data_IF_949314407991
#
_entry.id   IF_949314407991
#
_cell.length_a   1.000
_cell.length_b   1.000
_cell.length_c   1.000
_cell.angle_alpha   90.00
_cell.angle_beta   90.00
_cell.angle_gamma   90.00
#
_symmetry.space_group_name_H-M   'P 1'
#
loop_
_entity.id
_entity.type
_entity.pdbx_description
1 polymer ?
#
# COMPACT_ATOMS: atom_id res chain seq x y z
N UNK A 1 42.93 11.67 14.35
CA UNK A 1 41.81 11.18 13.59
C UNK A 1 41.24 10.35 14.44
N UNK A 2 40.39 10.48 15.43
CA UNK A 2 39.80 9.79 16.54
C UNK A 2 38.62 8.75 16.33
N UNK A 3 38.65 7.28 16.43
CA UNK A 3 37.51 6.82 15.85
C UNK A 3 36.65 6.96 16.88
N UNK A 4 35.58 7.78 16.67
CA UNK A 4 34.19 8.58 17.94
C UNK A 4 33.28 9.29 17.12
N UNK A 5 33.68 9.65 16.28
CA UNK A 5 32.11 10.45 15.48
C UNK A 5 31.67 9.55 13.84
N UNK A 6 31.77 8.63 14.41
CA UNK A 6 30.17 7.86 13.19
C UNK A 6 29.23 7.53 14.37
N UNK A 7 28.58 8.54 14.93
CA UNK A 7 27.07 7.57 15.39
C UNK A 7 26.38 7.07 14.16
N UNK A 8 25.71 5.84 13.77
CA UNK A 8 24.94 5.95 12.71
C UNK A 8 23.72 6.92 12.74
N UNK A 9 24.13 8.02 11.48
CA UNK A 9 22.71 8.80 11.54
C UNK A 9 21.95 8.24 10.45
N UNK A 10 21.97 7.05 9.77
CA UNK A 10 21.07 6.23 8.95
C UNK A 10 21.54 6.69 7.29
N UNK A 11 22.33 8.08 6.99
CA UNK A 11 22.61 8.07 5.88
C UNK A 11 23.37 7.05 5.11
N UNK A 12 24.43 6.16 5.48
CA UNK A 12 24.78 4.80 4.43
C UNK A 12 23.88 3.97 4.09
N UNK A 13 22.66 3.62 4.98
CA UNK A 13 21.42 3.03 4.74
C UNK A 13 20.68 3.67 3.31
N UNK A 14 20.69 5.21 3.49
CA UNK A 14 20.02 5.82 2.19
C UNK A 14 21.33 5.43 1.12
N UNK A 15 22.27 5.88 0.73
CA UNK A 15 23.38 5.90 0.30
C UNK A 15 23.16 4.25 -0.34
N UNK A 16 22.94 3.33 0.21
CA UNK A 16 22.98 1.52 0.16
C UNK A 16 21.84 1.79 -0.61
N UNK A 17 20.70 2.44 0.01
CA UNK A 17 19.43 2.24 -1.13
C UNK A 17 19.16 2.51 -2.75
N UNK A 18 19.52 4.12 -2.39
CA UNK A 18 20.14 4.37 -4.09
C UNK A 18 21.14 3.95 -4.73
N UNK A 19 21.90 3.17 -4.20
CA UNK A 19 22.94 2.07 -5.03
C UNK A 19 21.69 0.76 -5.90
N UNK A 20 21.04 0.38 -4.54
CA UNK A 20 20.61 -0.80 -4.97
C UNK A 20 19.47 -0.44 -6.08
N UNK A 21 18.63 0.52 -6.17
CA UNK A 21 18.02 1.32 -6.65
C UNK A 21 18.56 1.64 -8.17
N UNK A 22 19.53 2.14 -8.80
CA UNK A 22 20.52 2.47 -9.33
C UNK A 22 20.63 0.58 -10.44
N UNK A 23 21.05 -0.25 -9.51
CA UNK A 23 21.29 -1.69 -10.07
C UNK A 23 20.57 -2.06 -10.25
N UNK A 24 19.00 -1.87 -9.72
CA UNK A 24 17.84 -2.82 -10.09
C UNK A 24 17.76 -2.19 -11.36
N UNK A 25 17.57 -1.09 -11.43
CA UNK A 25 17.12 -0.32 -12.80
C UNK A 25 17.98 -0.38 -14.18
N UNK A 26 19.55 -0.67 -13.48
CA UNK A 26 20.77 -1.03 -14.57
C UNK A 26 20.25 -2.71 -15.22
N UNK A 27 19.99 -3.70 -14.23
CA UNK A 27 19.52 -5.16 -14.37
C UNK A 27 18.29 -5.34 -14.80
N UNK A 28 17.41 -4.68 -14.82
CA UNK A 28 15.86 -4.00 -15.49
C UNK A 28 15.74 -3.67 -16.95
N UNK A 29 17.14 -2.83 -17.19
CA UNK A 29 17.52 -2.32 -18.57
C UNK A 29 18.54 -3.72 -19.70
N UNK A 30 19.56 -4.27 -18.58
CA UNK A 30 20.16 -5.45 -19.36
C UNK A 30 18.76 -6.26 -19.53
N UNK A 31 17.89 -6.42 -18.62
CA UNK A 31 16.74 -7.56 -18.83
C UNK A 31 16.06 -7.19 -20.20
N UNK A 32 15.35 -6.28 -20.48
CA UNK A 32 14.88 -5.41 -21.61
C UNK A 32 15.45 -5.07 -23.14
N UNK A 33 16.98 -4.77 -22.76
CA UNK A 33 17.73 -5.11 -23.87
C UNK A 33 18.08 -6.24 -24.38
N UNK A 34 18.31 -7.53 -23.48
CA UNK A 34 17.94 -8.68 -24.18
C UNK A 34 16.92 -9.15 -24.55
N UNK A 35 15.65 -8.83 -23.81
CA UNK A 35 14.13 -8.78 -24.93
C UNK A 35 14.11 -8.33 -26.04
N UNK A 36 15.04 -7.69 -26.42
CA UNK A 36 15.02 -6.40 -27.57
C UNK A 36 15.50 -7.69 -28.43
N UNK A 37 16.79 -8.04 -28.18
CA UNK A 37 17.82 -9.05 -29.32
C UNK A 37 17.81 -10.10 -29.20
N UNK A 38 16.82 -10.80 -28.38
CA UNK A 38 16.99 -12.27 -27.99
C UNK A 38 15.42 -12.93 -28.99
N UNK A 39 15.21 -14.59 -29.20
CA UNK A 39 13.99 -14.70 -30.09
C UNK A 39 12.75 -14.42 -29.50
N UNK A 40 11.93 -13.73 -30.65
CA UNK A 40 10.61 -12.91 -30.32
C UNK A 40 9.60 -13.65 -29.93
N UNK A 41 9.86 -15.00 -30.01
CA UNK A 41 8.52 -16.14 -29.49
C UNK A 41 8.15 -15.64 -28.22
N UNK A 42 6.39 -15.71 -28.59
CA UNK A 42 5.83 -14.87 -27.19
C UNK A 42 5.77 -13.64 -26.66
N UNK A 43 6.50 -12.67 -27.35
CA UNK A 43 6.60 -11.02 -27.13
C UNK A 43 5.60 -10.13 -27.67
N UNK A 44 5.21 -10.60 -29.07
CA UNK A 44 4.51 -9.40 -29.96
C UNK A 44 3.21 -9.07 -29.31
N UNK A 45 2.65 -9.37 -28.24
CA UNK A 45 1.20 -8.68 -27.34
C UNK A 45 2.28 -7.74 -26.80
N UNK A 46 2.91 -7.97 -26.13
CA UNK A 46 3.77 -7.16 -24.43
C UNK A 46 4.60 -5.98 -25.87
N UNK A 47 5.06 -5.93 -26.89
CA UNK A 47 5.70 -5.36 -28.04
C UNK A 47 4.86 -4.20 -28.16
N UNK A 48 3.26 -4.97 -28.42
CA UNK A 48 2.50 -4.25 -29.17
C UNK A 48 1.98 -2.52 -28.25
N UNK A 49 1.84 -3.86 -27.28
CA UNK A 49 1.20 -2.61 -26.22
C UNK A 49 2.23 -1.12 -25.44
N UNK A 50 3.52 -2.02 -25.49
CA UNK A 50 5.21 -0.80 -25.20
C UNK A 50 4.97 -0.19 -25.99
N UNK A 51 4.67 -0.20 -27.42
CA UNK A 51 5.07 0.49 -28.59
C UNK A 51 3.82 1.34 -28.69
N UNK A 52 2.73 0.91 -28.28
CA UNK A 52 1.98 1.94 -27.92
C UNK A 52 1.72 2.85 -27.35
N UNK A 53 1.92 2.81 -25.96
CA UNK A 53 2.51 3.58 -25.14
C UNK A 53 3.98 4.67 -25.21
N UNK A 54 4.96 4.23 -25.88
CA UNK A 54 5.66 4.87 -26.48
C UNK A 54 5.57 5.87 -27.46
N UNK A 55 4.27 5.55 -28.20
CA UNK A 55 3.88 6.58 -29.24
C UNK A 55 2.88 7.39 -29.12
N UNK A 56 1.63 7.33 -27.83
CA UNK A 56 1.60 7.96 -26.78
C UNK A 56 2.42 9.16 -26.45
N UNK A 57 3.17 8.44 -25.78
CA UNK A 57 4.09 9.31 -24.91
C UNK A 57 4.89 10.25 -26.05
N UNK A 58 5.12 10.40 -27.35
CA UNK A 58 6.11 11.10 -28.31
C UNK A 58 4.87 11.77 -28.87
N UNK A 59 3.53 11.60 -29.31
CA UNK A 59 2.42 12.39 -29.36
C UNK A 59 2.06 13.54 -28.77
N UNK A 60 2.34 12.96 -27.07
CA UNK A 60 1.63 14.23 -25.97
C UNK A 60 2.70 15.38 -25.97
N UNK A 61 2.39 16.42 -25.83
CA UNK A 61 2.98 17.76 -25.44
C UNK A 61 3.59 17.62 -24.08
N UNK A 62 4.94 18.22 -24.09
CA UNK A 62 5.44 18.08 -22.83
C UNK A 62 4.91 18.13 -21.64
N UNK A 63 4.08 19.52 -21.46
CA UNK A 63 2.74 20.09 -20.40
C UNK A 63 1.54 19.21 -20.69
N UNK A 64 1.34 18.12 -21.39
CA UNK A 64 0.55 16.95 -20.71
C UNK A 64 0.53 15.90 -20.28
N UNK A 65 2.18 15.68 -20.34
CA UNK A 65 2.44 14.51 -19.74
C UNK A 65 2.29 14.49 -17.99
N UNK A 66 2.19 15.30 -17.24
CA UNK A 66 1.90 15.17 -15.76
C UNK A 66 0.32 14.40 -15.83
N UNK A 67 -0.46 15.01 -16.69
CA UNK A 67 -1.86 15.05 -16.46
C UNK A 67 -2.28 13.60 -17.27
N UNK A 68 -1.71 13.40 -18.39
CA UNK A 68 -1.76 12.12 -18.58
C UNK A 68 -1.34 10.97 -17.63
N UNK A 69 -0.12 11.03 -17.60
CA UNK A 69 0.38 9.99 -16.17
C UNK A 69 -0.67 9.43 -15.13
N UNK A 70 -0.62 11.15 -14.51
CA UNK A 70 -1.70 11.26 -13.11
C UNK A 70 -3.10 10.61 -13.66
N UNK A 71 -3.36 10.18 -14.71
CA UNK A 71 -4.57 9.98 -15.01
C UNK A 71 -4.77 8.62 -15.15
N UNK A 72 -3.69 7.75 -16.01
CA UNK A 72 -3.48 6.78 -16.15
C UNK A 72 -3.21 6.01 -14.77
N UNK A 73 -2.63 6.54 -13.70
CA UNK A 73 -1.56 5.47 -12.61
C UNK A 73 -3.04 6.05 -11.38
N UNK A 74 -3.67 6.85 -11.53
CA UNK A 74 -5.29 7.05 -10.80
C UNK A 74 -6.13 6.00 -11.34
N UNK A 75 -6.42 5.99 -12.68
CA UNK A 75 -7.96 4.90 -13.28
C UNK A 75 -7.33 3.34 -12.83
N UNK A 76 -5.71 3.31 -12.95
CA UNK A 76 -4.79 1.87 -12.93
C UNK A 76 -5.46 1.38 -11.50
N UNK A 77 -5.20 2.23 -10.46
CA UNK A 77 -5.07 2.43 -8.96
C UNK A 77 -6.39 2.09 -8.63
N UNK A 78 -7.58 2.97 -9.48
CA UNK A 78 -9.24 2.64 -8.82
C UNK A 78 -9.41 1.37 -9.71
N UNK A 79 -8.99 0.88 -10.83
CA UNK A 79 -8.97 -0.05 -11.70
C UNK A 79 -8.87 -1.51 -10.87
N UNK A 80 -7.39 -1.43 -9.80
CA UNK A 80 -6.88 -2.29 -8.69
C UNK A 80 -7.67 -2.58 -7.88
N UNK A 81 -8.63 -1.74 -6.91
CA UNK A 81 -9.18 -1.20 -5.77
C UNK A 81 -10.69 -1.90 -6.38
N UNK A 82 -10.95 -1.55 -7.31
CA UNK A 82 -12.44 -2.43 -7.54
C UNK A 82 -12.63 -4.07 -7.81
N UNK A 83 -11.51 -4.28 -8.73
CA UNK A 83 -11.39 -5.58 -8.59
C UNK A 83 -10.86 -6.23 -7.83
N UNK A 84 -9.86 -5.60 -6.83
CA UNK A 84 -9.79 -6.23 -5.85
C UNK A 84 -10.75 -6.36 -4.11
N UNK A 85 -11.71 -5.03 -4.78
CA UNK A 85 -12.50 -4.80 -3.23
C UNK A 85 -14.26 -4.95 -3.20
N UNK A 86 -14.06 -4.56 -4.16
CA UNK A 86 -15.47 -4.30 -4.91
C UNK A 86 -16.34 -5.45 -5.87
N UNK A 87 -15.31 -6.28 -6.49
CA UNK A 87 -16.07 -7.01 -7.34
C UNK A 87 -14.93 -8.27 -7.26
N UNK A 88 -14.41 -8.43 -5.95
CA UNK A 88 -13.77 -9.52 -5.12
C UNK A 88 -14.74 -11.33 -5.51
N UNK A 89 -15.65 -11.01 -4.39
CA UNK A 89 -17.13 -12.02 -4.59
C UNK A 89 -17.39 -12.59 -5.90
N UNK A 90 -17.31 -11.75 -7.38
CA UNK A 90 -17.02 -12.56 -8.50
C UNK A 90 -16.60 -13.20 -8.99
N UNK A 91 -15.16 -13.37 -8.23
CA UNK A 91 -14.11 -14.49 -8.72
C UNK A 91 -14.35 -15.74 -7.67
N UNK A 92 -14.26 -16.42 -8.99
CA UNK A 92 -14.64 -18.48 -8.08
C UNK A 92 -13.29 -18.39 -7.08
N UNK A 93 -11.97 -18.14 -7.13
CA UNK A 93 -10.95 -18.44 -6.40
C UNK A 93 -10.93 -17.79 -4.98
N UNK A 94 -11.90 -16.33 -5.14
CA UNK A 94 -11.71 -15.93 -3.91
C UNK A 94 -12.58 -16.22 -2.85
N UNK A 95 -13.78 -16.62 -3.19
CA UNK A 95 -14.94 -17.04 -2.67
C UNK A 95 -14.70 -18.62 -2.38
N UNK A 96 -13.58 -19.57 -2.85
CA UNK A 96 -12.98 -20.99 -2.57
C UNK A 96 -11.75 -20.34 -1.23
N UNK A 97 -10.80 -19.41 -1.67
CA UNK A 97 -9.74 -19.10 -0.86
C UNK A 97 -10.37 -18.89 0.69
N UNK A 98 -11.50 -17.70 0.52
CA UNK A 98 -11.99 -17.26 2.40
C UNK A 98 -12.78 -18.87 2.77
N UNK A 99 -13.48 -19.08 1.82
CA UNK A 99 -14.37 -20.50 2.49
C UNK A 99 -13.46 -21.38 3.14
N UNK A 100 -12.11 -21.70 2.64
CA UNK A 100 -11.15 -22.75 2.98
C UNK A 100 -10.49 -22.61 4.35
N UNK A 101 -10.10 -20.84 4.14
CA UNK A 101 -9.40 -19.95 5.64
C UNK A 101 -10.70 -19.97 6.56
N UNK A 102 -11.83 -19.64 6.73
CA UNK A 102 -12.77 -19.55 7.61
C UNK A 102 -13.34 -20.26 8.24
N UNK A 103 -13.64 -21.76 7.50
CA UNK A 103 -13.94 -22.92 7.32
C UNK A 103 -13.00 -24.05 8.04
N UNK A 104 -12.08 -24.35 7.28
CA UNK A 104 -10.80 -25.00 7.40
C UNK A 104 -9.80 -24.91 8.37
N UNK A 105 -8.85 -23.66 7.80
CA UNK A 105 -7.82 -23.45 8.40
C UNK A 105 -7.78 -22.98 9.73
N UNK A 106 -8.50 -22.13 10.08
CA UNK A 106 -8.97 -21.04 11.18
C UNK A 106 -9.44 -22.25 12.40
N UNK A 107 -10.41 -22.73 11.68
CA UNK A 107 -11.19 -23.98 13.04
C UNK A 107 -9.81 -24.81 13.64
N UNK A 108 -9.22 -25.22 12.61
CA UNK A 108 -8.34 -26.49 12.78
C UNK A 108 -6.86 -26.04 13.95
N UNK A 109 -6.68 -24.51 13.75
CA UNK A 109 -5.26 -23.84 13.84
C UNK A 109 -5.98 -23.49 15.66
N UNK A 110 -7.24 -23.19 15.45
CA UNK A 110 -8.07 -22.87 17.03
C UNK A 110 -8.16 -24.16 17.76
N UNK A 111 -8.50 -25.17 17.12
CA UNK A 111 -8.43 -26.67 17.71
C UNK A 111 -6.82 -26.90 17.90
N UNK A 112 -5.96 -26.87 17.39
CA UNK A 112 -4.51 -27.25 17.66
C UNK A 112 -4.07 -26.18 19.04
N UNK A 113 -4.69 -24.79 18.54
CA UNK A 113 -4.28 -24.02 19.40
C UNK A 113 -4.77 -23.81 21.03
N UNK A 114 -5.87 -24.77 21.09
CA UNK A 114 -7.18 -25.34 22.45
C UNK A 114 -6.02 -26.44 22.86
N UNK A 115 -5.64 -27.39 22.04
CA UNK A 115 -5.27 -28.42 22.69
C UNK A 115 -3.20 -28.70 22.87
N UNK A 116 -2.96 -27.69 22.75
CA UNK A 116 -1.48 -27.16 23.08
C UNK A 116 -1.37 -26.24 24.13
N UNK A 117 -2.87 -25.93 25.02
CA UNK A 117 -2.69 -24.95 26.21
C UNK A 117 -2.72 -23.73 25.47
N UNK A 118 -2.96 -23.36 24.75
CA UNK A 118 -3.58 -21.79 24.07
C UNK A 118 -4.96 -21.58 24.70
N UNK A 119 -5.05 -20.29 23.82
CA UNK A 119 -6.34 -19.72 25.22
C UNK A 119 -7.77 -20.53 23.77
N UNK A 120 -8.67 -20.93 24.47
CA UNK A 120 -9.61 -21.53 23.93
C UNK A 120 -10.74 -20.89 23.14
N UNK A 121 -10.68 -19.77 23.66
CA UNK A 121 -11.63 -18.48 23.23
C UNK A 121 -12.24 -19.24 21.76
N UNK A 122 -11.48 -18.74 20.51
CA UNK A 122 -11.53 -18.84 19.25
C UNK A 122 -12.40 -20.78 18.50
N UNK A 123 -11.81 -21.66 19.48
CA UNK A 123 -12.19 -22.50 19.11
C UNK A 123 -13.66 -23.25 20.16
N UNK A 124 -14.04 -22.23 21.24
CA UNK A 124 -15.32 -22.49 21.83
C UNK A 124 -16.25 -21.45 20.62
N UNK A 125 -15.90 -20.46 20.06
CA UNK A 125 -16.61 -19.82 19.04
C UNK A 125 -17.02 -19.96 17.83
N UNK A 126 -15.99 -20.90 17.57
CA UNK A 126 -16.42 -21.91 16.32
C UNK A 126 -17.89 -22.92 16.54
N UNK A 127 -18.00 -23.61 17.44
CA UNK A 127 -18.10 -24.58 18.21
C UNK A 127 -19.86 -23.71 18.84
N UNK A 128 -20.07 -22.65 18.91
CA UNK A 128 -20.93 -21.75 19.16
C UNK A 128 -21.78 -21.31 17.93
N UNK A 129 -21.18 -20.68 16.91
CA UNK A 129 -21.51 -20.76 15.54
C UNK A 129 -21.88 -22.12 14.76
N UNK A 130 -21.27 -23.52 15.14
CA UNK A 130 -21.65 -24.73 14.64
C UNK A 130 -23.20 -24.92 15.54
N UNK A 131 -23.18 -24.49 16.52
CA UNK A 131 -24.61 -24.85 16.82
C UNK A 131 -25.46 -23.87 16.44
N UNK A 132 -25.15 -22.68 15.90
CA UNK A 132 -26.44 -21.64 15.62
C UNK A 132 -26.36 -22.19 14.14
N UNK A 133 -25.43 -23.05 13.15
CA UNK A 133 -25.70 -23.41 12.10
C UNK A 133 -27.00 -24.65 12.28
N UNK A 134 -26.36 -25.10 12.95
CA UNK A 134 -27.53 -26.57 13.08
C UNK A 134 -28.73 -26.33 13.37
N UNK A 135 -29.07 -24.69 14.63
CA UNK A 135 -30.22 -24.53 15.11
C UNK A 135 -30.97 -23.81 13.70
N UNK A 136 -30.16 -23.71 12.60
CA UNK A 136 -31.06 -22.80 11.32
C UNK A 136 -31.33 -23.97 10.35
N UNK A 137 -30.43 -25.18 10.60
CA UNK A 137 -30.98 -26.23 9.34
C UNK A 137 -31.93 -26.66 9.93
N UNK A 138 -32.41 -27.00 11.45
CA UNK A 138 -33.68 -27.26 11.73
C UNK A 138 -34.91 -26.42 11.78
N UNK A 139 -34.40 -25.16 12.27
CA UNK A 139 -35.47 -24.10 12.67
C UNK A 139 -36.09 -23.44 11.46
N UNK A 140 -35.05 -23.44 10.91
CA UNK A 140 -35.05 -21.98 9.46
C UNK A 140 -36.44 -21.85 8.65
N UNK A 141 -37.37 -23.35 8.14
CA UNK A 141 -38.77 -23.50 7.72
C UNK A 141 -39.75 -22.85 9.08
N UNK A 142 -39.57 -22.98 9.71
CA UNK A 142 -40.60 -22.96 10.58
C UNK A 142 -41.11 -21.44 10.54
N UNK A 143 -42.02 -20.57 10.36
CA UNK A 143 -42.29 -19.30 9.82
C UNK A 143 -42.69 -18.57 11.53
N UNK A 144 -42.81 -19.54 12.85
CA UNK A 144 -42.83 -19.50 14.10
C UNK A 144 -41.60 -18.56 15.06
N UNK A 145 -40.60 -19.14 14.28
CA UNK A 145 -39.58 -18.86 14.81
C UNK A 145 -38.45 -17.36 13.42
N UNK A 146 -39.10 -16.56 13.08
CA UNK A 146 -38.45 -15.91 11.79
C UNK A 146 -37.76 -14.76 13.07
N UNK A 147 -37.92 -14.49 13.66
CA UNK A 147 -37.04 -13.42 14.18
C UNK A 147 -36.12 -14.40 15.18
N UNK A 148 -36.34 -15.57 15.88
CA UNK A 148 -35.39 -16.05 16.36
C UNK A 148 -33.87 -16.29 15.11
N UNK A 149 -34.88 -17.00 13.92
CA UNK A 149 -34.10 -17.04 12.48
C UNK A 149 -33.23 -16.15 12.39
N UNK A 150 -33.75 -14.70 12.27
CA UNK A 150 -33.22 -13.52 11.95
C UNK A 150 -31.58 -13.43 12.37
N UNK A 151 -31.96 -13.92 13.88
CA UNK A 151 -30.98 -13.26 14.80
C UNK A 151 -29.88 -14.31 15.17
N UNK A 152 -29.87 -15.64 14.48
CA UNK A 152 -29.10 -16.57 14.75
C UNK A 152 -28.49 -16.42 13.31
N UNK A 153 -29.11 -15.83 12.10
CA UNK A 153 -28.58 -15.90 10.61
C UNK A 153 -27.56 -14.35 10.79
N UNK A 154 -28.02 -13.02 11.50
CA UNK A 154 -27.09 -11.84 12.34
C UNK A 154 -25.93 -12.47 12.68
N UNK A 155 -25.92 -13.17 13.53
CA UNK A 155 -24.61 -14.22 14.67
C UNK A 155 -24.12 -14.07 13.62
N UNK A 156 -24.71 -15.19 12.61
CA UNK A 156 -23.55 -16.25 11.85
C UNK A 156 -22.70 -14.99 10.93
N UNK A 157 -23.80 -14.02 10.03
CA UNK A 157 -22.98 -13.40 9.15
C UNK A 157 -22.02 -12.08 9.46
N UNK A 158 -22.77 -11.86 10.58
CA UNK A 158 -21.49 -10.79 11.43
C UNK A 158 -20.24 -11.46 12.28
N UNK A 159 -20.25 -12.74 12.57
CA UNK A 159 -19.64 -13.23 13.53
C UNK A 159 -18.58 -13.78 12.06
N UNK A 160 -18.81 -14.24 11.09
CA UNK A 160 -18.12 -14.79 9.78
C UNK A 160 -17.33 -13.97 9.72
N UNK A 161 -17.59 -12.81 8.85
CA UNK A 161 -17.56 -11.59 8.21
C UNK A 161 -16.45 -10.71 9.09
N UNK A 162 -16.72 -10.69 10.16
CA UNK A 162 -16.13 -9.06 10.68
C UNK A 162 -15.52 -10.24 12.50
N UNK A 163 -16.17 -10.66 13.11
CA UNK A 163 -15.41 -10.80 14.37
C UNK A 163 -14.44 -11.88 14.71
N UNK A 164 -14.43 -12.95 13.36
CA UNK A 164 -13.50 -14.30 13.71
C UNK A 164 -12.04 -13.14 12.82
N UNK A 165 -12.14 -12.48 11.60
CA UNK A 165 -11.57 -11.58 10.85
C UNK A 165 -10.45 -10.80 12.06
N UNK A 166 -10.95 -9.68 12.38
CA UNK A 166 -10.32 -9.02 13.51
C UNK A 166 -10.24 -9.84 14.58
N UNK A 167 -10.43 -10.93 15.45
CA UNK A 167 -10.16 -11.59 16.21
C UNK A 167 -8.90 -11.88 15.95
N UNK A 168 -8.62 -12.74 14.95
CA UNK A 168 -7.37 -13.39 14.23
C UNK A 168 -6.54 -12.59 13.94
N UNK A 169 -6.67 -11.44 13.60
CA UNK A 169 -5.78 -10.30 13.38
C UNK A 169 -5.34 -9.47 14.44
N UNK A 170 -6.26 -9.25 15.27
CA UNK A 170 -5.80 -8.80 16.62
C UNK A 170 -4.59 -9.89 16.91
N UNK A 171 -4.99 -11.52 17.58
CA UNK A 171 -4.24 -12.11 17.57
C UNK A 171 -2.74 -12.09 16.96
N UNK A 172 -2.94 -12.39 16.03
CA UNK A 172 -1.75 -12.38 14.79
C UNK A 172 -0.61 -11.04 14.83
N UNK A 173 -1.28 -10.29 15.18
CA UNK A 173 -0.23 -8.98 15.49
C UNK A 173 -0.09 -8.88 16.46
N UNK A 174 -0.53 -9.15 18.06
CA UNK A 174 -0.28 -9.22 19.29
C UNK A 174 1.58 -10.28 18.97
N UNK A 175 0.77 -11.92 18.40
CA UNK A 175 2.16 -12.16 18.28
C UNK A 175 3.26 -11.64 16.85
N UNK A 176 3.14 -10.50 16.40
CA UNK A 176 4.00 -10.03 15.74
C UNK A 176 4.48 -8.98 16.56
N UNK A 177 4.13 -8.25 17.05
CA UNK A 177 4.36 -7.00 18.21
C UNK A 177 5.37 -7.71 19.26
N UNK A 178 5.00 -8.98 19.94
CA UNK A 178 5.90 -9.56 20.64
C UNK A 178 6.85 -10.48 20.22
N UNK A 179 7.02 -10.95 18.99
CA UNK A 179 7.94 -11.76 18.85
C UNK A 179 9.49 -11.46 18.13
N UNK A 180 10.51 -11.81 17.37
CA UNK A 180 11.71 -11.27 17.75
C UNK A 180 11.34 -10.58 16.51
N UNK A 181 12.20 -9.14 16.46
CA UNK A 181 11.76 -8.23 15.29
C UNK A 181 11.53 -8.53 13.94
N UNK A 182 12.86 -9.54 12.88
CA UNK A 182 12.38 -10.28 11.98
C UNK A 182 11.44 -10.68 11.80
N UNK A 183 11.43 -11.64 12.71
CA UNK A 183 10.34 -12.34 12.19
C UNK A 183 9.12 -11.77 12.28
N UNK A 184 8.72 -10.97 13.13
CA UNK A 184 7.57 -9.78 12.94
C UNK A 184 7.81 -9.20 11.78
N UNK A 185 8.73 -9.06 11.11
CA UNK A 185 8.62 -8.09 9.53
C UNK A 185 7.95 -9.53 8.99
N UNK A 186 8.33 -10.60 9.12
CA UNK A 186 7.73 -11.91 8.17
C UNK A 186 7.05 -11.73 7.89
N UNK A 187 6.34 -12.29 9.86
CA UNK A 187 4.83 -12.34 9.49
C UNK A 187 3.98 -11.21 9.36
N UNK A 188 4.30 -10.21 9.31
CA UNK A 188 3.56 -9.15 8.78
C UNK A 188 2.50 -9.39 7.66
N UNK A 189 3.37 -10.15 6.64
CA UNK A 189 2.84 -10.76 5.34
C UNK A 189 1.79 -11.70 5.41
N UNK A 190 1.61 -12.69 6.68
CA UNK A 190 1.14 -13.27 6.42
C UNK A 190 -0.24 -12.73 7.18
N UNK A 191 -0.24 -12.04 8.05
CA UNK A 191 -0.80 -10.96 8.97
C UNK A 191 -1.67 -10.03 7.83
N UNK A 192 -1.31 -9.96 6.52
CA UNK A 192 -2.14 -8.97 6.01
C UNK A 192 -3.25 -9.88 4.91
N UNK A 193 -3.17 -10.96 5.01
CA UNK A 193 -4.28 -11.74 4.41
C UNK A 193 -5.75 -11.62 5.66
N UNK A 194 -5.36 -11.16 6.51
CA UNK A 194 -6.58 -10.94 7.56
C UNK A 194 -6.60 -9.75 7.75
N UNK A 195 -5.94 -8.68 7.58
CA UNK A 195 -6.49 -7.57 7.60
C UNK A 195 -7.47 -7.34 5.96
N UNK A 196 -6.67 -7.93 4.80
CA UNK A 196 -7.46 -8.15 3.84
C UNK A 196 -9.22 -8.43 4.20
N UNK A 197 -9.62 -9.40 4.81
CA UNK A 197 -10.81 -10.18 4.75
C UNK A 197 -11.34 -9.34 5.80
N UNK A 198 -10.81 -8.36 6.26
CA UNK A 198 -11.48 -7.74 7.64
C UNK A 198 -11.70 -6.66 7.08
N UNK A 199 -10.71 -5.83 5.80
CA UNK A 199 -11.23 -4.91 5.42
C UNK A 199 -12.15 -4.88 4.37
N UNK A 200 -12.25 -6.18 3.54
CA UNK A 200 -13.58 -6.63 2.81
C UNK A 200 -14.73 -7.14 3.76
N UNK A 201 -14.83 -7.84 4.56
CA UNK A 201 -15.92 -7.27 5.93
C UNK A 201 -16.63 -5.98 6.38
N UNK A 202 -15.56 -5.50 6.30
CA UNK A 202 -15.98 -3.80 6.74
C UNK A 202 -16.73 -3.31 5.46
N UNK A 203 -16.28 -3.70 4.07
CA UNK A 203 -17.02 -3.33 3.12
C UNK A 203 -18.26 -3.63 3.03
N UNK A 204 -18.16 -5.15 2.51
CA UNK A 204 -19.91 -5.72 2.77
C UNK A 204 -20.79 -4.90 3.36
N UNK A 205 -20.33 -4.79 5.22
CA UNK A 205 -21.20 -4.03 5.81
C UNK A 205 -21.53 -2.78 5.05
N UNK A 206 -20.42 -1.99 4.96
CA UNK A 206 -20.78 -0.44 4.75
C UNK A 206 -21.67 -0.64 3.13
N UNK A 207 -21.73 -1.29 2.12
CA UNK A 207 -22.30 -2.09 1.06
C UNK A 207 -23.76 -2.18 1.54
N UNK A 208 -23.82 -2.99 2.67
CA UNK A 208 -25.51 -3.27 3.34
C UNK A 208 -26.46 -2.25 3.94
N UNK A 209 -25.48 -1.33 4.57
CA UNK A 209 -25.93 0.20 5.33
C UNK A 209 -26.14 0.82 4.33
N UNK A 210 -25.38 1.10 3.11
CA UNK A 210 -25.58 2.11 2.14
C UNK A 210 -26.90 1.91 1.09
N UNK A 211 -26.91 0.18 0.91
CA UNK A 211 -28.42 -0.57 0.34
C UNK A 211 -29.52 -0.33 0.97
N UNK A 212 -29.96 -0.64 2.14
CA UNK A 212 -30.72 0.11 3.19
C UNK A 212 -31.04 1.62 3.38
N UNK A 213 -30.15 2.67 3.34
CA UNK A 213 -30.84 3.65 2.98
C UNK A 213 -30.63 4.15 1.74
N UNK A 214 -31.46 3.52 0.89
CA UNK A 214 -31.01 3.74 -0.72
C UNK A 214 -30.21 5.21 -1.53
N UNK A 215 -28.72 4.68 -0.69
CA UNK A 215 -27.85 5.37 -1.19
C UNK A 215 -27.28 4.94 -2.45
N UNK A 216 -27.15 5.98 -3.84
CA UNK A 216 -25.93 4.97 -4.75
C UNK A 216 -24.55 4.62 -4.43
N UNK A 217 -23.97 3.51 -3.81
CA UNK A 217 -22.53 3.67 -3.08
C UNK A 217 -21.59 3.39 -4.56
N UNK A 218 -21.95 3.19 -5.62
CA UNK A 218 -21.05 3.38 -6.76
C UNK A 218 -20.72 4.96 -7.53
N UNK A 219 -21.53 5.72 -6.82
CA UNK A 219 -21.60 7.09 -7.50
C UNK A 219 -20.78 7.94 -6.26
N UNK A 220 -20.95 7.61 -4.85
CA UNK A 220 -21.29 8.83 -4.20
C UNK A 220 -19.41 9.29 -3.83
N UNK A 221 -19.07 10.51 -3.35
CA UNK A 221 -17.50 10.67 -3.25
C UNK A 221 -17.57 10.23 -1.52
N UNK A 222 -18.25 9.67 -0.78
CA UNK A 222 -18.21 9.07 0.33
C UNK A 222 -17.54 7.35 0.08
N UNK A 223 -18.38 6.80 -0.55
CA UNK A 223 -17.96 5.60 -1.07
C UNK A 223 -16.61 5.16 -1.64
N UNK A 224 -16.30 5.64 -2.78
CA UNK A 224 -14.94 5.88 -2.99
C UNK A 224 -13.78 6.54 -2.13
N UNK A 225 -13.93 6.49 -0.83
CA UNK A 225 -13.23 7.33 0.14
C UNK A 225 -12.63 6.11 1.02
N UNK A 226 -14.18 5.47 1.21
CA UNK A 226 -13.82 3.92 2.17
C UNK A 226 -13.26 3.48 1.12
N UNK A 227 -14.05 2.75 0.24
CA UNK A 227 -13.16 1.60 -0.26
C UNK A 227 -11.47 1.71 -0.46
N UNK A 228 -11.20 3.13 -1.11
CA UNK A 228 -9.66 3.23 -1.20
C UNK A 228 -8.61 3.02 -0.06
N UNK A 229 -9.91 3.55 1.79
CA UNK A 229 -8.99 3.25 2.85
C UNK A 229 -8.75 1.81 2.91
N UNK A 230 -10.23 1.07 2.75
CA UNK A 230 -10.89 -0.50 2.91
C UNK A 230 -9.32 -1.10 2.13
N UNK A 231 -9.17 -1.12 0.23
CA UNK A 231 -8.23 -1.52 0.17
C UNK A 231 -6.48 -1.32 0.78
N UNK A 232 -6.58 -0.20 1.13
CA UNK A 232 -4.84 0.66 1.14
C UNK A 232 -4.77 0.00 2.98
N UNK A 233 -5.38 -0.57 3.76
CA UNK A 233 -5.10 -0.81 4.93
C UNK A 233 -4.39 -2.32 5.04
N UNK A 234 -4.24 -3.45 4.19
CA UNK A 234 -3.44 -4.42 4.22
C UNK A 234 -2.05 -4.21 4.08
N UNK A 235 -1.93 -3.30 2.80
CA UNK A 235 -0.61 -2.80 2.54
C UNK A 235 -0.12 -1.54 3.42
N UNK A 236 -0.65 -0.71 3.76
CA UNK A 236 -0.70 -0.07 4.28
C UNK A 236 0.29 -0.79 5.96
N UNK A 237 -0.54 -1.61 6.58
CA UNK A 237 0.16 -2.78 7.79
C UNK A 237 1.84 -3.14 7.77
N UNK A 238 1.68 -3.76 6.21
CA UNK A 238 3.23 -4.25 5.99
C UNK A 238 3.99 -3.18 5.59
N UNK A 239 3.36 -2.02 5.23
CA UNK A 239 4.57 -1.21 5.13
C UNK A 239 4.94 -0.01 6.26
N UNK A 240 3.93 -0.38 7.24
CA UNK A 240 4.37 -0.01 8.39
C UNK A 240 5.73 -0.84 9.46
N UNK A 241 5.39 -1.94 8.95
CA UNK A 241 6.65 -3.10 9.37
C UNK A 241 8.00 -3.01 8.78
N UNK A 242 7.85 -2.60 7.12
CA UNK A 242 9.00 -2.55 6.45
C UNK A 242 9.56 -1.28 6.61
N UNK A 243 8.77 0.34 7.06
CA UNK A 243 9.36 1.65 7.98
C UNK A 243 9.96 1.16 8.90
N UNK A 244 9.73 0.65 10.09
CA UNK A 244 10.57 0.31 11.36
C UNK A 244 11.34 -0.24 11.10
N UNK A 245 11.84 -1.42 9.60
CA UNK A 245 12.82 -2.01 9.54
C UNK A 245 13.90 -1.39 8.94
N UNK A 246 13.48 -0.18 8.02
CA UNK A 246 14.23 0.46 7.27
C UNK A 246 14.94 1.09 8.55
N UNK A 247 14.41 1.94 9.38
CA UNK A 247 14.65 2.82 10.62
C UNK A 247 15.38 1.85 11.16
N UNK A 248 15.41 0.49 11.90
CA UNK A 248 16.10 -0.99 12.19
C UNK A 248 17.80 -0.91 11.30
N UNK A 249 17.35 -0.84 10.51
CA UNK A 249 18.58 -0.98 9.50
C UNK A 249 19.44 0.14 8.97
N UNK A 250 18.55 0.90 9.48
CA UNK A 250 19.44 2.77 9.72
C UNK A 250 20.36 2.91 10.22
N UNK A 251 19.81 3.21 11.77
CA UNK A 251 20.47 3.01 13.49
C UNK A 251 19.96 1.45 14.01
N UNK A 252 20.87 0.47 13.66
CA UNK A 252 20.79 -0.60 14.03
C UNK A 252 20.98 -0.39 15.61
N UNK A 253 21.56 0.40 16.43
CA UNK A 253 21.46 0.43 17.95
C UNK A 253 19.63 0.50 18.30
N UNK A 254 19.11 1.27 17.56
CA UNK A 254 17.45 1.62 17.90
C UNK A 254 16.81 0.34 17.83
N UNK A 255 16.13 -0.52 18.87
CA UNK A 255 15.40 -1.50 18.26
C UNK A 255 13.96 -0.52 18.47
N UNK A 256 12.73 -0.88 17.40
CA UNK A 256 11.95 0.10 17.04
C UNK A 256 11.20 -0.11 18.38
N UNK A 257 10.45 0.57 18.71
CA UNK A 257 9.30 0.11 19.76
C UNK A 257 7.98 -0.25 18.97
N UNK A 258 7.58 -0.67 19.46
CA UNK A 258 6.66 -2.09 18.49
C UNK A 258 5.30 -2.08 19.88
N UNK A 259 3.90 -1.44 19.65
CA UNK A 259 3.09 -0.91 20.14
C UNK A 259 1.65 -1.15 19.14
N UNK A 260 0.37 -1.32 20.04
CA UNK A 260 -0.61 -1.45 19.22
C UNK A 260 -1.02 0.24 18.76
N UNK A 261 -0.88 1.26 19.34
CA UNK A 261 -1.11 2.66 19.34
C UNK A 261 -0.42 2.83 17.65
N UNK A 262 0.79 2.43 17.75
CA UNK A 262 1.69 2.54 16.98
C UNK A 262 1.50 1.92 15.37
N UNK A 263 1.33 0.70 15.39
CA UNK A 263 0.59 -0.20 14.18
C UNK A 263 -0.74 0.53 14.03
N UNK A 264 -1.75 0.74 14.66
CA UNK A 264 -3.04 0.72 14.30
C UNK A 264 -3.26 2.23 13.77
N UNK A 265 -2.12 3.45 14.11
CA UNK A 265 -1.91 5.10 13.80
C UNK A 265 -1.45 5.25 12.41
N UNK A 266 0.11 4.47 12.12
CA UNK A 266 0.96 4.28 11.46
C UNK A 266 -0.14 3.29 9.96
N UNK A 267 -0.67 2.38 10.36
CA UNK A 267 -2.24 1.31 9.34
C UNK A 267 -2.70 2.45 8.98
N UNK A 268 -3.61 2.75 9.27
CA UNK A 268 -4.99 4.30 9.54
C UNK A 268 -4.52 5.34 8.47
N UNK A 269 -3.24 6.05 9.05
CA UNK A 269 -2.47 7.10 8.86
C UNK A 269 -2.12 7.36 7.17
N UNK A 270 -1.44 5.98 6.94
CA UNK A 270 -1.02 5.69 5.73
C UNK A 270 -1.93 5.43 4.65
N UNK A 271 -2.49 4.63 5.01
CA UNK A 271 -4.25 4.60 4.37
C UNK A 271 -5.22 5.39 3.94
N UNK A 272 -4.88 6.40 4.99
CA UNK A 272 -5.79 7.39 4.59
C UNK A 272 -5.01 8.49 3.66
N UNK A 273 -3.56 8.72 3.70
CA UNK A 273 -2.89 9.16 2.74
C UNK A 273 -2.74 8.60 1.16
N UNK A 274 -2.86 7.49 0.96
CA UNK A 274 -3.43 6.47 -0.19
C UNK A 274 -4.73 7.03 -0.87
N UNK A 275 -5.54 7.25 0.10
CA UNK A 275 -7.21 7.53 -0.33
C UNK A 275 -7.40 8.78 -0.66
N UNK A 276 -6.51 9.77 0.12
CA UNK A 276 -6.89 10.73 0.11
C UNK A 276 -6.01 11.26 -1.20
N UNK A 277 -4.89 10.95 -1.51
CA UNK A 277 -3.84 11.57 -2.92
C UNK A 277 -4.29 10.76 -4.03
N UNK A 278 -5.25 10.11 -3.99
CA UNK A 278 -5.28 9.18 -5.19
C UNK A 278 -6.76 9.99 -5.68
N UNK A 279 -7.69 10.69 -4.94
CA UNK A 279 -8.49 11.48 -4.54
C UNK A 279 -8.34 12.67 -5.47
N UNK A 280 -7.45 13.13 -4.95
CA UNK A 280 -6.97 14.69 -5.42
C UNK A 280 -6.16 14.38 -6.82
N UNK A 281 -5.24 13.44 -7.13
CA UNK A 281 -5.12 13.13 -8.38
C UNK A 281 -5.51 12.70 -9.51
N UNK A 282 -7.07 12.09 -9.03
CA UNK A 282 -7.84 11.75 -10.17
C UNK A 282 -9.00 13.21 -10.20
N UNK A 283 -8.94 13.85 -9.30
CA UNK A 283 -9.67 15.36 -10.06
C UNK A 283 -9.00 16.32 -10.65
N UNK A 284 -7.44 16.43 -10.40
CA UNK A 284 -6.62 17.13 -11.06
C UNK A 284 -6.20 16.50 -12.13
N UNK A 285 -6.28 15.16 -12.74
CA UNK A 285 -6.22 14.59 -13.76
C UNK A 285 -7.50 14.31 -14.50
N UNK A 286 -8.68 14.74 -14.06
CA UNK A 286 -10.35 14.44 -14.72
C UNK A 286 -10.76 16.48 -15.39
N UNK A 287 -9.94 17.44 -14.39
CA UNK A 287 -10.05 18.94 -14.99
C UNK A 287 -8.80 19.26 -15.73
N UNK A 288 -7.72 17.97 -15.73
CA UNK A 288 -6.31 18.49 -16.73
C UNK A 288 -6.73 18.09 -17.89
N UNK A 289 -7.71 17.48 -18.44
CA UNK A 289 -8.07 17.33 -19.57
C UNK A 289 -8.78 18.72 -20.41
N UNK A 290 -9.19 19.35 -19.55
CA UNK A 290 -9.79 20.78 -20.13
C UNK A 290 -8.88 21.67 -20.19
N UNK A 291 -7.43 21.20 -20.45
CA UNK A 291 -6.30 22.41 -20.42
C UNK A 291 -5.95 23.15 -18.64
N UNK A 292 -6.24 22.67 -17.84
CA UNK A 292 -6.13 22.62 -16.29
C UNK A 292 -5.06 22.64 -15.67
N UNK A 293 -3.86 23.49 -16.36
CA UNK A 293 -2.34 22.99 -15.58
C UNK A 293 -2.48 23.63 -14.02
N UNK A 294 -3.13 24.20 -14.27
CA UNK A 294 -3.18 24.96 -12.46
C UNK A 294 -3.59 24.00 -11.61
N UNK A 295 -4.99 22.83 -12.30
CA UNK A 295 -5.42 22.02 -11.17
C UNK A 295 -4.16 20.97 -10.97
N UNK A 296 -3.29 20.58 -11.52
CA UNK A 296 -2.96 19.70 -11.41
C UNK A 296 -1.34 20.67 -10.65
N UNK A 297 -1.01 21.60 -10.73
CA UNK A 297 -0.07 22.05 -9.84
C UNK A 297 -1.20 22.30 -8.60
N UNK A 298 -2.32 22.55 -7.93
CA UNK A 298 -2.90 22.54 -6.92
C UNK A 298 -3.30 21.20 -6.51
N UNK A 299 -3.06 20.23 -7.04
CA UNK A 299 -3.00 18.78 -6.88
C UNK A 299 -1.68 18.06 -6.32
N UNK A 300 -0.24 18.29 -7.01
CA UNK A 300 0.72 18.15 -6.81
C UNK A 300 1.33 18.76 -5.50
N UNK A 301 0.99 20.33 -5.06
CA UNK A 301 1.54 21.30 -4.11
C UNK A 301 0.18 20.97 -2.64
N UNK A 302 -1.28 20.73 -3.20
CA UNK A 302 -1.89 20.27 -1.97
C UNK A 302 -1.92 18.82 -1.37
N UNK A 303 -1.05 17.98 -2.66
CA UNK A 303 -0.54 16.06 -2.11
C UNK A 303 0.54 16.78 -1.04
N UNK A 304 1.42 17.75 -1.29
CA UNK A 304 2.93 17.47 -0.51
C UNK A 304 2.05 18.09 1.06
N UNK A 305 1.35 19.09 0.98
CA UNK A 305 0.76 19.85 2.15
C UNK A 305 -0.20 18.92 3.09
N UNK A 306 -1.03 17.65 2.44
CA UNK A 306 -1.57 17.23 2.65
C UNK A 306 -0.67 15.29 3.59
N UNK A 307 0.20 15.23 2.74
CA UNK A 307 1.31 14.18 3.20
C UNK A 307 1.90 14.39 4.41
N UNK A 308 2.43 16.16 4.41
CA UNK A 308 3.53 16.59 5.39
C UNK A 308 2.43 16.91 6.78
N UNK A 309 0.92 17.23 6.79
CA UNK A 309 0.05 17.19 7.65
C UNK A 309 -0.07 15.95 8.00
N UNK A 310 -0.46 14.63 7.58
CA UNK A 310 -0.40 13.19 7.97
C UNK A 310 0.81 12.52 8.56
N UNK A 311 2.23 13.15 8.19
CA UNK A 311 2.81 12.47 8.62
C UNK A 311 3.14 13.23 10.08
N UNK A 312 2.76 14.65 9.98
CA UNK A 312 2.65 15.44 11.70
C UNK A 312 1.83 14.62 12.72
N UNK A 313 0.72 14.57 12.20
CA UNK A 313 -0.50 13.86 12.85
C UNK A 313 -0.11 12.14 13.09
N UNK A 314 0.83 11.67 12.21
CA UNK A 314 1.10 9.89 12.57
C UNK A 314 2.80 10.38 13.72
N UNK A 315 3.30 11.18 13.39
CA UNK A 315 4.51 11.58 14.49
C UNK A 315 4.17 11.54 16.06
N UNK A 316 3.19 12.75 16.07
CA UNK A 316 2.93 12.76 17.24
C UNK A 316 1.99 11.45 17.90
N UNK A 317 0.75 11.09 17.20
CA UNK A 317 -0.26 10.30 17.00
C UNK A 317 0.59 8.69 17.54
N UNK A 318 1.60 8.54 16.94
CA UNK A 318 2.20 6.60 16.89
C UNK A 318 1.95 6.27 18.35
N UNK A 319 2.43 7.61 19.08
CA UNK A 319 3.33 7.33 20.76
C UNK A 319 2.01 7.27 21.81
N UNK A 320 0.93 7.59 21.47
CA UNK A 320 0.05 8.42 22.33
C UNK A 320 -0.51 7.13 23.17
N UNK A 321 -0.23 6.84 24.71
CA UNK A 321 -0.47 6.32 25.71
C UNK A 321 0.67 5.61 26.10
N UNK A 322 1.31 5.87 25.82
CA UNK A 322 2.79 5.21 25.81
C UNK A 322 3.53 6.24 27.26
N UNK A 323 3.57 7.44 27.28
CA UNK A 323 4.20 8.22 28.22
C UNK A 323 5.13 8.63 27.16
N UNK A 324 5.48 8.53 25.57
CA UNK A 324 6.10 8.76 24.94
C UNK A 324 5.90 9.30 24.24
N UNK A 325 4.80 10.51 23.80
CA UNK A 325 4.50 11.18 23.70
C UNK A 325 4.94 12.29 23.56
N UNK A 326 5.45 11.91 21.51
CA UNK A 326 6.63 13.40 21.17
C UNK A 326 6.02 14.18 20.64
N UNK A 327 6.25 15.79 21.25
CA UNK A 327 5.71 17.26 21.01
C UNK A 327 5.82 17.41 19.20
N UNK A 328 4.48 18.58 19.10
CA UNK A 328 4.73 19.09 17.86
C UNK A 328 5.96 19.39 17.39
N UNK A 329 7.00 19.97 18.15
CA UNK A 329 8.20 20.32 17.23
C UNK A 329 9.41 19.08 16.97
N UNK A 330 9.20 18.21 18.11
CA UNK A 330 9.61 17.08 17.59
C UNK A 330 9.96 16.56 16.78
N UNK A 331 8.25 16.10 16.60
CA UNK A 331 7.54 15.48 14.89
C UNK A 331 8.08 16.36 13.94
N UNK A 332 7.99 17.98 13.96
CA UNK A 332 8.55 18.49 13.09
C UNK A 332 10.04 18.60 12.95
N UNK A 333 11.10 18.18 13.60
CA UNK A 333 12.03 18.20 13.40
C UNK A 333 12.54 16.70 12.75
N UNK A 334 12.17 15.31 13.18
CA UNK A 334 12.15 14.01 12.94
C UNK A 334 11.51 14.15 10.94
N UNK A 335 10.21 14.90 10.93
CA UNK A 335 9.75 15.52 9.58
C UNK A 335 11.36 15.66 8.75
N UNK A 336 11.72 16.29 9.08
CA UNK A 336 13.20 16.79 8.06
C UNK A 336 14.53 15.88 8.73
N UNK A 337 14.41 14.74 9.18
CA UNK A 337 15.34 13.93 9.32
C UNK A 337 16.35 14.42 10.24
N UNK A 338 16.18 15.32 10.99
CA UNK A 338 16.60 15.40 12.34
C UNK A 338 16.31 14.82 13.39
N UNK A 339 17.12 15.35 14.63
CA UNK A 339 16.77 14.37 15.89
C UNK A 339 16.35 14.72 16.70
N UNK A 340 15.16 14.43 17.71
CA UNK A 340 14.30 15.27 18.46
C UNK A 340 14.81 16.94 19.19
N UNK A 341 15.79 16.86 19.30
CA UNK A 341 16.61 18.09 20.02
C UNK A 341 17.20 18.89 18.78
N UNK A 342 16.84 18.47 17.11
CA UNK A 342 17.35 19.24 16.04
C UNK A 342 18.84 19.28 15.53
N UNK A 343 20.04 18.78 16.50
CA UNK A 343 20.82 19.17 16.38
C UNK A 343 21.94 18.27 15.09
N UNK A 344 21.46 17.14 15.00
CA UNK A 344 22.08 16.21 13.97
C UNK A 344 20.64 15.35 12.97
N UNK A 345 21.22 15.27 11.88
CA UNK A 345 20.61 14.20 10.91
C UNK A 345 20.57 13.16 11.72
N UNK A 346 19.06 12.39 11.73
CA UNK A 346 19.01 11.15 12.18
C UNK A 346 17.53 10.59 11.70
N UNK A 347 17.99 9.38 10.89
CA UNK A 347 16.92 8.54 10.72
C UNK A 347 16.37 7.70 10.98
N UNK A 348 15.70 7.84 11.99
CA UNK A 348 15.14 6.74 12.89
C UNK A 348 13.80 5.98 12.76
N UNK A 349 13.13 4.89 13.25
CA UNK A 349 12.61 4.37 13.00
C UNK A 349 10.81 5.06 12.32
N UNK A 350 11.32 6.36 13.53
CA UNK A 350 9.90 7.07 13.09
C UNK A 350 9.74 7.95 12.40
N UNK A 351 11.00 8.14 11.99
CA UNK A 351 11.52 9.09 10.79
C UNK A 351 10.92 8.16 9.32
N UNK A 352 11.15 7.05 9.23
CA UNK A 352 11.09 6.09 8.01
C UNK A 352 8.89 6.24 8.47
N UNK A 353 8.40 5.97 9.65
CA UNK A 353 7.42 5.61 9.55
C UNK A 353 6.04 6.57 9.38
N UNK A 354 6.71 7.98 9.36
CA UNK A 354 6.28 9.25 9.25
C UNK A 354 6.48 9.36 7.92
N UNK A 355 7.29 9.25 7.02
CA UNK A 355 7.65 8.98 5.52
C UNK A 355 6.46 8.59 5.28
N UNK A 356 5.83 7.32 5.60
CA UNK A 356 4.92 6.39 4.74
C UNK A 356 3.56 7.15 4.38
N UNK A 357 3.51 8.55 4.84
CA UNK A 357 2.28 9.21 4.72
C UNK A 357 2.60 9.95 3.34
N UNK A 358 4.28 10.28 2.72
CA UNK A 358 4.61 10.75 1.32
C UNK A 358 4.54 9.57 0.31
N UNK A 359 4.22 8.33 0.79
CA UNK A 359 4.68 7.11 -0.79
C UNK A 359 3.39 7.43 -1.64
N UNK A 360 2.64 7.68 -1.21
CA UNK A 360 1.26 7.76 -2.50
C UNK A 360 1.80 9.12 -3.27
N UNK A 361 1.73 9.70 -2.66
CA UNK A 361 2.76 11.22 -3.45
C UNK A 361 3.50 11.27 -4.26
N UNK A 362 4.57 10.41 -3.63
CA UNK A 362 5.80 10.15 -4.24
C UNK A 362 5.79 9.02 -5.13
N UNK A 363 4.80 8.31 -5.72
CA UNK A 363 4.43 7.26 -6.60
C UNK A 363 4.01 8.28 -7.94
N UNK A 364 3.30 9.12 -7.37
CA UNK A 364 2.73 10.11 -8.71
C UNK A 364 3.29 11.03 -9.50
N UNK A 365 4.72 11.68 -8.46
CA UNK A 365 5.69 12.24 -9.12
C UNK A 365 7.08 11.76 -9.64
N UNK A 366 6.77 10.39 -9.53
CA UNK A 366 7.93 9.22 -9.91
C UNK A 366 7.34 8.92 -11.03
N UNK A 367 5.96 8.87 -10.94
CA UNK A 367 5.77 8.11 -12.36
C UNK A 367 5.94 9.59 -13.39
N UNK A 368 5.17 10.56 -13.45
CA UNK A 368 5.53 11.91 -14.08
C UNK A 368 6.88 11.66 -14.09
N UNK A 369 7.55 11.75 -13.43
CA UNK A 369 9.55 12.14 -13.36
C UNK A 369 9.62 10.88 -14.68
N UNK A 370 9.04 9.82 -14.48
CA UNK A 370 9.74 8.77 -15.09
C UNK A 370 9.23 8.98 -16.76
N UNK A 371 8.16 9.71 -16.87
CA UNK A 371 7.71 10.12 -18.12
C UNK A 371 8.59 10.90 -18.66
N UNK A 372 9.07 11.80 -18.50
CA UNK A 372 9.82 12.98 -18.53
C UNK A 372 11.35 12.19 -19.23
N UNK A 373 11.43 11.39 -18.24
CA UNK A 373 12.88 10.63 -18.45
C UNK A 373 12.78 9.97 -20.08
N UNK A 374 11.82 8.94 -20.12
CA UNK A 374 11.43 8.16 -20.76
C UNK A 374 11.32 8.96 -22.14
N UNK A 375 10.48 10.07 -22.37
CA UNK A 375 10.14 11.14 -23.34
C UNK A 375 11.58 11.34 -23.66
N UNK A 376 12.07 11.90 -23.19
CA UNK A 376 13.84 12.72 -23.33
C UNK A 376 14.32 11.33 -23.76
N UNK A 377 14.84 10.32 -23.41
CA UNK A 377 15.47 9.22 -24.00
C UNK A 377 14.65 9.38 -25.52
N UNK A 378 13.27 8.94 -25.45
CA UNK A 378 12.84 8.59 -26.73
C UNK A 378 12.97 9.60 -28.15
N UNK A 379 12.75 10.97 -27.50
CA UNK A 379 13.24 12.18 -28.49
C UNK A 379 14.28 11.89 -29.10
N UNK A 380 15.63 11.89 -27.85
CA UNK A 380 17.24 11.46 -28.00
C UNK A 380 17.20 10.31 -29.24
N UNK A 381 16.52 9.23 -28.73
CA UNK A 381 16.46 8.26 -29.96
C UNK A 381 16.14 8.41 -31.61
N UNK A 382 15.09 9.54 -31.22
CA UNK A 382 13.91 9.41 -32.52
C UNK A 382 15.45 10.60 -33.41
N UNK A 383 16.27 11.19 -32.77
CA UNK A 383 17.06 12.28 -33.35
C UNK A 383 18.70 11.61 -34.34
N UNK A 384 18.75 10.27 -33.41
CA UNK A 384 20.17 9.63 -33.87
C UNK A 384 19.78 8.43 -34.75
N UNK A 385 18.33 7.82 -34.77
CA UNK A 385 17.96 6.53 -35.38
C UNK A 385 17.08 6.66 -36.56
N UNK A 386 16.38 7.93 -36.29
CA UNK A 386 14.87 8.35 -37.31
C UNK A 386 13.82 7.95 -36.09
N UNK A 387 12.38 8.43 -36.86
CA UNK A 387 10.89 8.45 -36.26
C UNK A 387 10.66 6.59 -35.84
N UNK A 388 11.35 5.96 -36.16
CA UNK A 388 10.90 4.43 -35.91
C UNK A 388 12.00 3.81 -34.87
N UNK A 389 12.06 4.92 -34.05
CA UNK A 389 12.54 4.15 -32.74
C UNK A 389 11.47 3.57 -31.72
N UNK A 390 10.19 3.91 -32.24
CA UNK A 390 8.83 3.87 -31.20
C UNK A 390 8.52 2.17 -32.03
N UNK A 391 9.81 1.44 -32.76
CA UNK A 391 9.33 -0.17 -33.41
C UNK A 391 10.57 -0.99 -31.90
N UNK A 392 11.25 -0.35 -31.71
CA UNK A 392 11.75 -0.67 -30.22
C UNK A 392 11.66 -0.61 -29.37
N UNK A 393 10.61 -0.83 -28.32
CA UNK A 393 10.16 -0.57 -27.29
C UNK A 393 10.96 -1.17 -25.92
N UNK A 394 11.23 -2.03 -26.40
CA UNK A 394 12.48 -2.71 -24.96
C UNK A 394 13.83 -1.58 -24.86
N UNK A 395 14.28 -1.82 -26.19
CA UNK A 395 15.58 -0.98 -26.52
C UNK A 395 15.03 0.70 -25.78
N UNK A 396 14.21 1.74 -26.07
CA UNK A 396 13.94 2.47 -25.55
C UNK A 396 13.98 2.63 -24.23
N UNK A 397 12.67 1.34 -23.76
CA UNK A 397 12.92 1.28 -22.23
C UNK A 397 13.78 0.73 -21.35
N UNK A 398 15.19 -0.08 -22.07
CA UNK A 398 16.24 -0.15 -21.87
C UNK A 398 17.51 1.20 -21.58
N UNK A 399 17.15 1.99 -22.19
CA UNK A 399 18.15 3.17 -22.28
C UNK A 399 18.00 3.79 -21.19
N UNK A 400 16.47 4.18 -20.89
CA UNK A 400 15.88 5.19 -19.83
C UNK A 400 15.46 4.43 -18.01
N UNK A 401 16.04 2.82 -18.39
CA UNK A 401 16.17 2.64 -17.04
C UNK A 401 18.23 3.05 -17.14
N UNK A 402 18.98 2.84 -18.29
CA UNK A 402 19.95 3.27 -17.94
C UNK A 402 20.30 4.55 -17.10
N UNK A 403 19.44 5.28 -17.91
CA UNK A 403 19.17 6.74 -17.47
C UNK A 403 19.23 6.88 -15.94
N UNK A 404 17.74 6.32 -15.93
CA UNK A 404 17.54 6.32 -14.39
C UNK A 404 18.77 5.74 -13.26
N UNK A 405 19.38 4.43 -14.10
CA UNK A 405 20.46 4.33 -12.97
C UNK A 405 21.42 4.94 -12.60
N UNK A 406 22.06 5.66 -13.55
CA UNK A 406 22.92 6.84 -13.52
C UNK A 406 22.49 8.32 -12.48
N UNK A 407 21.39 8.32 -13.15
CA UNK A 407 20.52 9.47 -12.02
C UNK A 407 20.38 8.69 -10.71
N UNK A 408 20.22 7.45 -9.89
CA UNK A 408 20.39 7.59 -8.73
C UNK A 408 21.78 7.43 -8.24
N UNK A 409 22.78 6.84 -9.16
CA UNK A 409 23.91 6.62 -8.61
C UNK A 409 24.86 7.74 -8.75
N UNK A 410 24.69 8.88 -9.45
CA UNK A 410 24.93 10.13 -8.89
C UNK A 410 24.52 10.96 -7.85
N UNK A 411 23.16 10.36 -7.42
CA UNK A 411 22.55 11.43 -6.43
C UNK A 411 23.03 10.26 -5.14
N UNK A 412 23.53 9.17 -5.07
CA UNK A 412 24.61 8.21 -4.14
C UNK A 412 25.78 8.74 -4.14
N UNK A 413 26.05 9.55 -4.77
CA UNK A 413 27.48 10.27 -4.22
C UNK A 413 27.76 11.71 -3.83
N UNK A 414 26.15 12.38 -3.94
CA UNK A 414 26.19 13.40 -2.81
C UNK A 414 25.38 13.42 -1.56
N UNK A 415 25.26 11.60 -1.32
CA UNK A 415 24.15 11.40 0.00
C UNK A 415 25.66 10.69 0.44
#
# INVERSE_FOLDING_TARGET
MTITDFMPNGLEFVHSLLVLAGSLLAASGVALWMGETGPGEGLGATRRRWGEGLRNLAGASWLRIPGCLTGWLASRLYALIRAGLVEADMRVSFGGIIFSLLFVFLPLAAAVNALIGGKPFLFWYYLSLLAALAYLNFAGETGRLRALNGVAAAYLGISLIVVIPIYVLRSFTDATLYDVFAHGVLKSFLVVVFWYVAAYGVGLIFDAVYRYFSWDSKGSVSAKLVYGFLAALPVAYVLVFLALLAGHLAVFEQSPQRSWPLVLFGTGITALSLSLTLRLMAWAAAKGEKGGGLALAIAYGGGLILAAGLSLVLGVGAHLGEGQAVSWSEAWNTLFGLSSDGRRVFLSPDFWLMHLAFLPWLAFVGAVFCGFVVKSVLNGVQFLTGPDAAKQPFLVSAVSCAAGAVLFWSTAVFV
#
